data_IF_802041852976
#
_entry.id   IF_802041852976
#
_cell.length_a   1.000
_cell.length_b   1.000
_cell.length_c   1.000
_cell.angle_alpha   90.00
_cell.angle_beta   90.00
_cell.angle_gamma   90.00
#
_symmetry.space_group_name_H-M   'P 1'
#
loop_
_entity.id
_entity.type
_entity.pdbx_description
1 polymer ?
#
# COMPACT_ATOMS: atom_id res chain seq x y z
N UNK A 1 -9.72 -10.15 -79.16
CA UNK A 1 -10.43 -10.57 -77.80
C UNK A 1 -8.91 -11.41 -77.22
N UNK A 2 -7.79 -10.70 -76.73
CA UNK A 2 -6.82 -11.04 -76.28
C UNK A 2 -6.60 -12.28 -75.15
N UNK A 3 -6.12 -13.53 -75.08
CA UNK A 3 -6.70 -14.61 -74.14
C UNK A 3 -5.53 -14.54 -73.10
N UNK A 4 -6.48 -13.47 -71.54
CA UNK A 4 -4.91 -13.58 -70.36
C UNK A 4 -4.68 -14.70 -69.98
N UNK A 5 -3.59 -14.80 -70.21
CA UNK A 5 -2.71 -15.82 -69.14
C UNK A 5 -3.05 -16.04 -67.71
N UNK A 6 -3.33 -16.04 -66.67
CA UNK A 6 -3.41 -16.60 -65.58
C UNK A 6 -2.06 -16.29 -65.21
N UNK A 7 -1.41 -15.89 -64.89
CA UNK A 7 0.55 -16.12 -64.25
C UNK A 7 0.17 -16.85 -62.85
N UNK A 8 0.20 -17.94 -62.46
CA UNK A 8 0.76 -18.08 -60.97
C UNK A 8 2.30 -17.55 -60.35
N UNK A 9 1.63 -16.65 -59.86
CA UNK A 9 3.41 -15.75 -59.01
C UNK A 9 2.95 -16.38 -57.61
N UNK A 10 4.02 -17.41 -57.54
CA UNK A 10 4.43 -17.77 -56.07
C UNK A 10 5.15 -17.45 -55.28
N UNK A 11 6.12 -16.69 -55.64
CA UNK A 11 7.19 -15.50 -55.39
C UNK A 11 6.28 -14.40 -54.72
N UNK A 12 5.29 -13.86 -55.28
CA UNK A 12 4.98 -12.81 -54.64
C UNK A 12 4.05 -13.10 -53.50
N UNK A 13 3.09 -14.34 -53.60
CA UNK A 13 1.95 -14.97 -52.47
C UNK A 13 3.25 -15.52 -51.77
N UNK A 14 4.35 -15.93 -51.57
CA UNK A 14 5.16 -16.09 -49.88
C UNK A 14 5.75 -14.94 -49.59
N UNK A 15 6.01 -14.22 -50.16
CA UNK A 15 6.47 -12.70 -49.44
C UNK A 15 5.45 -12.05 -48.61
N UNK A 16 4.05 -12.29 -49.52
CA UNK A 16 2.18 -11.83 -48.68
C UNK A 16 1.84 -12.47 -47.65
N UNK A 17 2.46 -13.73 -47.46
CA UNK A 17 2.66 -14.58 -46.43
C UNK A 17 3.67 -14.78 -44.92
N UNK A 18 4.62 -13.94 -45.78
CA UNK A 18 5.85 -13.86 -44.94
C UNK A 18 5.73 -13.06 -44.02
N UNK A 19 4.75 -11.69 -44.56
CA UNK A 19 4.54 -10.46 -43.70
C UNK A 19 3.62 -10.46 -43.16
N UNK A 20 2.05 -11.19 -43.32
CA UNK A 20 1.48 -11.86 -42.46
C UNK A 20 1.39 -12.99 -41.19
N UNK A 21 2.89 -13.55 -41.30
CA UNK A 21 3.60 -14.69 -40.44
C UNK A 21 4.52 -13.28 -39.32
N UNK A 22 4.80 -12.41 -40.21
CA UNK A 22 5.80 -11.63 -39.01
C UNK A 22 4.59 -10.89 -37.71
N UNK A 23 3.74 -10.48 -38.88
CA UNK A 23 2.94 -9.76 -38.26
C UNK A 23 1.81 -10.43 -37.24
N UNK A 24 1.63 -11.61 -37.48
CA UNK A 24 0.83 -12.24 -36.35
C UNK A 24 2.40 -12.26 -35.20
N UNK A 25 3.43 -13.10 -35.32
CA UNK A 25 4.28 -13.14 -34.69
C UNK A 25 4.47 -11.89 -33.67
N UNK A 26 4.58 -10.85 -34.05
CA UNK A 26 4.07 -9.45 -33.88
C UNK A 26 3.40 -9.33 -32.73
N UNK A 27 2.33 -9.81 -33.07
CA UNK A 27 1.09 -9.78 -32.29
C UNK A 27 1.14 -10.43 -30.87
N UNK A 28 1.56 -11.85 -31.05
CA UNK A 28 1.47 -12.99 -30.29
C UNK A 28 2.67 -12.25 -29.08
N UNK A 29 4.21 -11.87 -29.70
CA UNK A 29 4.61 -11.30 -28.76
C UNK A 29 4.55 -10.18 -27.80
N UNK A 30 3.93 -9.56 -28.32
CA UNK A 30 3.48 -8.15 -27.89
C UNK A 30 2.17 -8.54 -26.74
N UNK A 31 1.24 -9.55 -27.17
CA UNK A 31 0.28 -10.17 -26.05
C UNK A 31 1.06 -10.72 -25.26
N UNK A 32 2.13 -11.44 -25.13
CA UNK A 32 2.54 -11.76 -24.52
C UNK A 32 3.55 -11.14 -23.33
N UNK A 33 4.38 -9.99 -23.96
CA UNK A 33 5.08 -9.53 -23.09
C UNK A 33 3.60 -8.31 -21.94
N UNK A 34 2.86 -7.97 -23.13
CA UNK A 34 1.40 -7.12 -22.24
C UNK A 34 1.41 -7.62 -20.99
N UNK A 35 1.39 -9.04 -20.97
CA UNK A 35 0.45 -10.03 -19.91
C UNK A 35 1.69 -9.91 -18.48
N UNK A 36 2.67 -10.45 -18.78
CA UNK A 36 4.27 -10.48 -18.13
C UNK A 36 4.42 -8.93 -17.63
N UNK A 37 4.42 -7.23 -18.12
CA UNK A 37 4.00 -6.25 -18.10
C UNK A 37 3.30 -5.90 -16.80
N UNK A 38 2.30 -6.34 -17.18
CA UNK A 38 1.13 -6.26 -15.96
C UNK A 38 1.65 -6.95 -14.62
N UNK A 39 1.91 -8.28 -15.13
CA UNK A 39 1.93 -9.65 -13.74
C UNK A 39 3.52 -8.24 -12.50
N UNK A 40 3.99 -8.17 -13.30
CA UNK A 40 5.38 -7.23 -12.86
C UNK A 40 4.69 -5.88 -11.44
N UNK A 41 3.86 -5.18 -12.75
CA UNK A 41 3.04 -3.61 -12.02
C UNK A 41 2.66 -4.19 -10.98
N UNK A 42 1.83 -4.84 -11.40
CA UNK A 42 1.06 -5.78 -10.21
C UNK A 42 1.57 -6.18 -8.89
N UNK A 43 2.60 -7.11 -9.52
CA UNK A 43 3.75 -7.81 -7.77
C UNK A 43 4.36 -6.31 -7.25
N UNK A 44 4.93 -5.37 -8.40
CA UNK A 44 5.65 -4.45 -7.47
C UNK A 44 5.02 -3.37 -6.75
N UNK A 45 3.58 -3.02 -7.54
CA UNK A 45 2.76 -2.26 -6.15
C UNK A 45 2.06 -3.11 -5.12
N UNK A 46 1.85 -4.11 -5.41
CA UNK A 46 0.86 -5.34 -3.76
C UNK A 46 2.34 -4.99 -2.90
N UNK A 47 3.72 -5.36 -3.59
CA UNK A 47 4.94 -5.54 -2.61
C UNK A 47 5.07 -4.10 -2.27
N UNK A 48 4.72 -2.88 -2.79
CA UNK A 48 5.20 -1.82 -2.45
C UNK A 48 3.80 -0.98 -1.44
N UNK A 49 2.41 -1.63 -1.16
CA UNK A 49 1.82 -1.15 -0.48
C UNK A 49 1.86 -2.05 0.61
N UNK A 50 2.63 -3.11 1.03
CA UNK A 50 2.64 -4.20 2.02
C UNK A 50 3.87 -2.98 3.05
N UNK A 51 4.76 -2.71 2.01
CA UNK A 51 6.02 -2.03 2.85
C UNK A 51 5.76 -0.86 3.35
N UNK A 52 4.47 0.16 2.51
CA UNK A 52 3.81 1.60 2.97
C UNK A 52 3.37 1.07 4.47
N UNK A 53 2.26 0.03 4.15
CA UNK A 53 1.40 -0.04 5.58
C UNK A 53 2.54 -1.00 6.86
N UNK A 54 3.82 -1.53 6.53
CA UNK A 54 4.66 -2.00 7.27
C UNK A 54 5.51 -0.49 8.13
N UNK A 55 6.46 0.04 7.18
CA UNK A 55 6.37 1.32 7.67
C UNK A 55 5.54 2.33 8.33
N UNK A 56 4.12 2.98 7.91
CA UNK A 56 3.42 3.42 8.49
C UNK A 56 2.96 2.83 9.87
N UNK A 57 3.12 1.43 10.51
CA UNK A 57 2.44 0.54 11.19
C UNK A 57 3.70 0.56 12.66
N UNK A 58 5.21 0.87 12.28
CA UNK A 58 6.29 1.08 12.68
C UNK A 58 6.87 2.38 13.61
N UNK A 59 6.31 3.21 12.50
CA UNK A 59 6.32 4.89 12.71
C UNK A 59 5.13 4.96 14.28
N UNK A 60 4.21 4.60 13.49
CA UNK A 60 2.91 5.25 14.79
C UNK A 60 3.52 4.21 15.60
N UNK A 61 4.00 3.06 15.92
CA UNK A 61 4.01 2.29 17.05
C UNK A 61 5.19 3.38 17.67
N UNK A 62 6.66 3.77 16.85
CA UNK A 62 7.55 4.35 17.39
C UNK A 62 7.24 5.49 18.45
N UNK A 63 6.01 6.24 17.66
CA UNK A 63 5.47 7.38 18.09
C UNK A 63 4.68 7.40 19.25
N UNK A 64 4.00 6.23 19.44
CA UNK A 64 3.12 6.00 20.76
C UNK A 64 4.29 5.90 22.06
N UNK A 65 5.33 5.09 20.97
CA UNK A 65 6.58 4.62 22.14
C UNK A 65 7.16 5.88 22.86
N UNK A 66 7.31 7.15 21.82
CA UNK A 66 8.30 7.74 22.37
C UNK A 66 7.50 8.81 23.31
N UNK A 67 5.60 9.37 22.67
CA UNK A 67 5.00 9.46 24.13
C UNK A 67 4.45 9.00 25.17
N UNK A 68 4.72 7.80 25.35
CA UNK A 68 4.68 6.80 26.84
C UNK A 68 6.19 7.41 27.24
N UNK A 69 7.34 7.07 26.83
CA UNK A 69 8.61 7.92 27.21
C UNK A 69 8.76 9.09 27.54
N UNK A 70 7.69 10.04 26.73
CA UNK A 70 7.59 11.32 27.20
C UNK A 70 6.75 11.62 28.74
N UNK A 71 5.51 10.60 29.10
CA UNK A 71 4.79 10.67 30.24
C UNK A 71 5.79 10.77 31.49
N UNK A 72 6.52 9.35 31.22
CA UNK A 72 7.49 9.34 32.32
C UNK A 72 8.84 10.06 32.98
N UNK A 73 8.87 10.87 32.06
CA UNK A 73 10.11 12.11 32.22
C UNK A 73 9.38 12.95 32.74
N UNK A 74 8.43 13.74 32.88
CA UNK A 74 8.15 14.61 33.91
C UNK A 74 6.71 14.39 34.35
N UNK A 75 6.02 15.17 35.62
CA UNK A 75 5.13 15.11 35.69
C UNK A 75 3.60 15.60 35.33
N UNK A 76 2.56 15.08 34.54
CA UNK A 76 1.74 15.78 34.05
C UNK A 76 2.09 16.72 32.66
N UNK A 77 2.91 15.68 31.43
CA UNK A 77 3.23 16.02 30.87
C UNK A 77 2.66 15.55 29.49
N UNK A 78 2.40 17.01 28.46
CA UNK A 78 1.06 16.79 27.40
C UNK A 78 1.98 16.47 26.23
N UNK A 79 1.84 15.52 25.43
CA UNK A 79 2.78 15.22 24.23
C UNK A 79 2.48 14.51 22.84
N UNK A 80 2.85 15.29 21.89
CA UNK A 80 1.71 15.59 20.71
C UNK A 80 2.67 14.89 19.34
N UNK A 81 2.25 14.18 18.54
CA UNK A 81 3.52 13.83 17.66
C UNK A 81 3.05 13.25 16.06
N UNK A 82 3.14 14.51 15.39
CA UNK A 82 2.61 13.53 13.76
C UNK A 82 3.34 12.68 13.17
N UNK A 83 2.32 11.97 12.59
CA UNK A 83 3.22 10.54 12.07
C UNK A 83 2.16 10.91 10.76
N UNK A 84 3.04 11.19 9.61
CA UNK A 84 2.87 11.48 8.45
C UNK A 84 3.08 10.26 7.60
N UNK A 85 1.53 9.45 7.51
CA UNK A 85 1.99 8.08 6.40
C UNK A 85 2.39 8.23 5.07
N UNK A 86 2.96 7.07 4.96
CA UNK A 86 3.58 6.73 3.54
C UNK A 86 2.33 6.46 2.73
N UNK A 87 2.12 7.01 1.47
CA UNK A 87 0.96 6.60 0.72
C UNK A 87 1.21 5.36 0.32
N UNK A 88 -0.05 5.20 0.72
CA UNK A 88 -0.58 3.57 -0.45
C UNK A 88 -1.22 3.15 -1.09
N UNK A 89 -1.38 2.59 -2.24
CA UNK A 89 -2.84 2.41 -3.05
C UNK A 89 -4.32 1.33 -2.20
N UNK A 90 -5.14 2.25 -1.62
CA UNK A 90 -6.35 1.76 -1.00
C UNK A 90 -6.74 1.03 -1.40
N UNK A 91 -6.56 -0.81 -0.79
CA UNK A 91 -7.32 -1.29 -1.58
C UNK A 91 -9.27 -1.00 -2.01
N UNK A 92 -9.86 -1.98 -2.27
CA UNK A 92 -11.44 -1.82 -2.12
C UNK A 92 -12.44 -1.97 -0.86
N UNK A 93 -11.24 -2.75 0.21
CA UNK A 93 -11.42 -3.10 1.57
C UNK A 93 -11.12 -1.70 2.47
N UNK A 94 -11.96 -1.88 3.21
CA UNK A 94 -11.53 -1.03 5.06
C UNK A 94 -10.45 -1.24 5.23
N UNK A 95 -9.60 -0.33 5.57
CA UNK A 95 -8.35 -0.43 6.26
C UNK A 95 -8.37 -0.25 7.58
N UNK A 96 -8.65 -0.39 8.69
CA UNK A 96 -8.51 0.60 10.26
C UNK A 96 -7.26 -0.35 11.00
N UNK A 97 -6.50 1.26 11.73
CA UNK A 97 -6.08 0.78 12.83
C UNK A 97 -6.32 1.19 14.02
N UNK A 98 -6.57 -0.19 14.62
CA UNK A 98 -6.55 -0.12 16.07
C UNK A 98 -5.45 -0.18 17.37
N UNK A 99 -5.70 0.47 18.38
CA UNK A 99 -4.63 0.89 19.48
C UNK A 99 -5.18 0.32 20.44
N UNK A 100 -4.52 -1.27 20.99
CA UNK A 100 -4.92 -1.66 22.33
C UNK A 100 -3.49 -1.36 23.04
N UNK A 101 -3.89 -1.53 24.23
CA UNK A 101 -2.69 -1.76 25.12
C UNK A 101 -1.04 -2.04 25.56
N UNK A 102 -1.40 -3.05 24.52
CA UNK A 102 0.24 -3.54 24.00
C UNK A 102 0.43 -3.89 22.79
N UNK A 103 -0.36 -3.69 21.83
CA UNK A 103 -0.03 -3.97 20.39
C UNK A 103 -1.07 -2.58 19.31
N UNK A 104 -0.51 -2.26 18.65
CA UNK A 104 -1.39 -2.13 17.38
C UNK A 104 -1.40 -2.91 16.32
N UNK A 105 -2.68 -3.04 15.99
CA UNK A 105 -3.18 -3.99 14.95
C UNK A 105 -4.04 -3.02 13.62
N UNK A 106 -3.54 -3.57 12.34
CA UNK A 106 -4.35 -2.98 11.31
C UNK A 106 -4.62 -4.48 11.07
N UNK A 107 -6.45 -3.87 10.82
CA UNK A 107 -7.31 -4.78 10.58
C UNK A 107 -7.79 -3.98 8.98
N UNK A 108 -7.83 -5.26 8.27
CA UNK A 108 -8.41 -5.40 6.79
C UNK A 108 -9.53 -6.43 6.79
N UNK A 109 -10.65 -5.70 6.34
CA UNK A 109 -11.71 -6.63 6.07
C UNK A 109 -12.27 -7.35 4.91
N UNK A 110 -10.55 -7.56 3.85
CA UNK A 110 -10.65 -8.68 3.97
C UNK A 110 -9.26 -9.54 3.57
N UNK A 111 -8.79 -9.13 4.82
CA UNK A 111 -7.78 -10.50 5.65
C UNK A 111 -6.51 -10.13 4.57
N UNK A 112 -6.48 -9.76 4.11
CA UNK A 112 -5.13 -9.72 3.48
C UNK A 112 -3.92 -8.88 3.86
N UNK A 113 -3.78 -8.13 4.72
CA UNK A 113 -2.66 -6.85 4.97
C UNK A 113 -2.97 -6.97 6.85
N UNK A 114 -3.53 -7.69 7.24
CA UNK A 114 -3.73 -7.76 8.99
C UNK A 114 -2.55 -7.93 9.59
N UNK A 115 -1.91 -6.86 9.99
CA UNK A 115 -0.59 -6.61 10.94
C UNK A 115 -1.10 -6.81 12.29
N UNK A 116 0.10 -7.04 13.05
CA UNK A 116 0.18 -6.10 14.53
C UNK A 116 1.72 -6.33 14.95
N UNK A 117 2.00 -4.54 15.36
CA UNK A 117 3.29 -4.22 16.14
C UNK A 117 2.82 -4.47 17.64
N UNK A 118 3.58 -4.94 18.35
CA UNK A 118 3.98 -4.94 19.70
C UNK A 118 4.50 -3.66 20.63
N UNK A 119 3.76 -3.27 21.02
CA UNK A 119 4.42 -2.15 22.02
C UNK A 119 4.86 -2.48 22.95
N UNK A 120 6.65 -1.81 22.84
CA UNK A 120 7.08 -2.60 24.43
C UNK A 120 7.26 -2.18 25.37
N UNK A 121 6.26 -0.66 25.46
CA UNK A 121 6.47 0.27 26.63
C UNK A 121 4.84 0.05 27.17
N UNK A 122 4.86 -1.02 28.46
CA UNK A 122 3.95 -0.91 29.27
C UNK A 122 4.25 -0.38 30.50
N UNK A 123 3.65 1.45 30.21
CA UNK A 123 3.49 2.45 30.89
C UNK A 123 2.52 2.35 31.49
N UNK A 124 1.91 2.86 32.68
CA UNK A 124 0.97 2.94 33.57
C UNK A 124 -0.04 4.00 32.30
N UNK A 125 -0.06 4.58 31.17
CA UNK A 125 -0.89 5.19 30.58
C UNK A 125 -1.80 3.85 30.11
N UNK A 126 -3.25 4.22 29.77
CA UNK A 126 -3.74 3.31 28.95
C UNK A 126 -4.05 4.05 27.71
N UNK A 127 -3.88 2.96 26.78
CA UNK A 127 -4.18 2.91 25.07
C UNK A 127 -5.25 2.93 24.33
N UNK A 128 -6.01 3.95 23.68
CA UNK A 128 -7.27 4.47 22.74
C UNK A 128 -6.75 4.87 21.61
N UNK A 129 -7.84 4.07 20.61
CA UNK A 129 -8.38 4.94 19.55
C UNK A 129 -8.35 3.99 18.18
N UNK A 130 -9.00 4.02 17.58
CA UNK A 130 -9.33 3.31 16.55
C UNK A 130 -9.08 4.43 15.58
N UNK A 131 -8.83 4.13 13.56
CA UNK A 131 -8.82 5.08 12.51
C UNK A 131 -8.65 4.04 11.29
N UNK A 132 -9.94 4.65 10.64
CA UNK A 132 -9.96 4.20 9.29
C UNK A 132 -8.72 4.78 8.38
N UNK A 133 -8.02 4.14 7.80
CA UNK A 133 -7.23 4.51 6.99
C UNK A 133 -7.41 5.54 5.93
N UNK A 134 -8.77 5.19 5.06
CA UNK A 134 -9.39 5.87 3.63
C UNK A 134 -9.24 7.56 4.06
N UNK A 135 -8.14 7.80 3.29
CA UNK A 135 -7.55 9.59 2.77
C UNK A 135 -6.97 10.12 4.22
N UNK A 136 -6.78 9.61 4.89
CA UNK A 136 -6.08 9.88 5.94
C UNK A 136 -4.32 10.06 5.43
N UNK A 137 -4.25 11.17 6.08
CA UNK A 137 -2.20 11.56 5.13
C UNK A 137 -1.37 11.49 6.36
N UNK A 138 -2.21 11.78 7.97
CA UNK A 138 -1.00 12.08 8.90
C UNK A 138 -2.50 11.71 10.42
N UNK A 139 -1.76 10.91 11.28
CA UNK A 139 -2.15 10.21 12.48
C UNK A 139 -1.04 10.94 13.61
N UNK A 140 -2.37 11.53 14.74
CA UNK A 140 -1.30 12.43 15.74
C UNK A 140 -1.55 11.40 16.65
N UNK A 141 0.02 10.85 17.66
CA UNK A 141 0.06 10.11 18.53
C UNK A 141 -0.02 11.28 20.01
N UNK A 142 -0.90 11.08 20.86
CA UNK A 142 -0.91 12.21 21.18
C UNK A 142 -1.13 11.61 22.96
N UNK A 143 -0.63 12.06 24.10
CA UNK A 143 -0.45 11.74 25.47
C UNK A 143 -0.81 13.36 26.16
N UNK A 144 -2.22 12.63 27.05
CA UNK A 144 -2.46 13.85 27.89
C UNK A 144 -3.37 12.52 29.07
N UNK A 145 -2.81 13.28 30.05
CA UNK A 145 -3.38 12.86 31.49
C UNK A 145 -3.74 11.38 31.34
N UNK A 146 -2.28 10.88 31.60
CA UNK A 146 -2.24 9.32 31.82
C UNK A 146 -2.93 8.77 30.75
N UNK A 147 -3.26 9.35 29.17
CA UNK A 147 -3.90 8.64 28.12
C UNK A 147 -2.94 8.91 27.33
N UNK A 148 -2.38 7.58 26.36
CA UNK A 148 -2.11 7.72 25.14
C UNK A 148 -2.97 7.74 23.88
N UNK A 149 -3.53 7.96 23.16
CA UNK A 149 -4.26 7.68 22.03
C UNK A 149 -3.81 8.38 20.57
N UNK A 150 -3.95 7.38 19.80
CA UNK A 150 -3.95 8.18 18.34
C UNK A 150 -5.34 8.61 17.66
N UNK A 151 -5.02 9.73 16.84
CA UNK A 151 -6.53 10.63 16.11
C UNK A 151 -5.97 11.51 15.04
N UNK A 152 -6.52 11.79 13.94
CA UNK A 152 -6.30 12.19 12.46
C UNK A 152 -6.42 13.83 13.38
N UNK A 153 -7.11 14.02 14.48
CA UNK A 153 -7.50 15.96 15.01
C UNK A 153 -5.78 15.93 15.64
N UNK A 154 -5.45 17.06 15.32
CA UNK A 154 -4.28 17.87 15.77
C UNK A 154 -4.91 18.39 17.03
N UNK A 155 -3.88 18.28 18.26
CA UNK A 155 -4.48 18.84 19.64
C UNK A 155 -4.31 20.46 19.68
N UNK A 156 -5.77 20.76 20.23
CA UNK A 156 -5.80 22.50 20.81
C UNK A 156 -5.15 22.90 21.42
N UNK A 157 -4.19 22.15 22.32
CA UNK A 157 -3.31 23.21 23.74
C UNK A 157 -2.08 23.92 22.97
#
# INVERSE_FOLDING_TARGET
>A
MIPGILRRDESAAATELGYIFTFMLGVVLLGMFSIWAWDIETATRERWNEEALQDNMDRLASAIERADRASRSADNCSYAEAVHLTAFEASKASLTISLGERDLVLHDSADIYDRSVQLSGSGLSTHQGEIDLQGVDTIWAIHSDGVTKITTIHPDW
#
